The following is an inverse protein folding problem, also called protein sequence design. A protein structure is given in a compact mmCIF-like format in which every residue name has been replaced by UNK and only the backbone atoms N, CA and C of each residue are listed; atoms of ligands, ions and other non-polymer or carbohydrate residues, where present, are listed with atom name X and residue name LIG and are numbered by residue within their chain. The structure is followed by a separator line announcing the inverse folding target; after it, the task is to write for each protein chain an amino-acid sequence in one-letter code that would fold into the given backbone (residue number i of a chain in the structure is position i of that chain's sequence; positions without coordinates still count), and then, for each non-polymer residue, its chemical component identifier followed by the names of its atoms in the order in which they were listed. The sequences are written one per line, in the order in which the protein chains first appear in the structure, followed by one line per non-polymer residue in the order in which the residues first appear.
data_IF_454888103607
#
_entry.id   IF_454888103607
#
_cell.length_a   1.000
_cell.length_b   1.000
_cell.length_c   1.000
_cell.angle_alpha   90.00
_cell.angle_beta   90.00
_cell.angle_gamma   90.00
#
_symmetry.space_group_name_H-M   'P 1'
#
loop_
_entity.id
_entity.type
_entity.pdbx_description
1 polymer ?
#
# COMPACT_ATOMS: atom_id res chain seq x y z
N UNK A 1 1.14 -0.27 -6.92
CA UNK A 1 0.76 0.55 -8.30
C UNK A 1 1.96 0.79 -8.46
N UNK A 2 2.54 0.28 -9.82
CA UNK A 2 3.47 1.07 -11.10
C UNK A 2 3.83 2.18 -11.07
N UNK A 3 4.46 2.85 -11.87
CA UNK A 3 5.14 4.18 -11.59
C UNK A 3 4.07 4.75 -12.50
N UNK A 4 3.88 6.04 -12.42
CA UNK A 4 2.75 6.69 -13.55
C UNK A 4 1.60 6.37 -12.96
N UNK A 5 0.77 5.32 -12.49
CA UNK A 5 -0.49 5.06 -11.90
C UNK A 5 -1.36 6.28 -11.65
N UNK A 6 -2.27 6.70 -12.35
CA UNK A 6 -3.08 7.82 -11.70
C UNK A 6 -4.80 7.34 -11.64
N UNK A 7 -5.30 8.02 -11.08
CA UNK A 7 -7.00 8.47 -10.79
C UNK A 7 -7.18 6.66 -10.07
N UNK A 8 -6.58 6.12 -9.43
CA UNK A 8 -6.99 5.19 -8.68
C UNK A 8 -7.37 4.72 -7.46
N UNK A 9 -8.05 3.46 -7.14
CA UNK A 9 -8.59 3.69 -5.99
C UNK A 9 -8.23 2.02 -5.30
N UNK A 10 -7.88 1.88 -4.45
CA UNK A 10 -7.93 0.17 -3.60
C UNK A 10 -8.79 0.76 -2.13
N UNK A 11 -9.49 -0.38 -2.17
CA UNK A 11 -10.66 -1.00 -1.45
C UNK A 11 -11.07 -2.09 -1.20
N UNK A 12 -11.63 -2.05 -0.37
CA UNK A 12 -12.08 -3.31 0.64
C UNK A 12 -11.65 -4.79 0.62
N UNK A 13 -10.01 -4.28 0.22
CA UNK A 13 -9.32 -5.96 0.01
C UNK A 13 -8.54 -6.25 1.34
N UNK A 14 -8.13 -8.06 1.56
CA UNK A 14 -7.49 -8.18 2.25
C UNK A 14 -6.58 -8.61 1.45
N UNK A 15 -5.26 -8.38 2.07
CA UNK A 15 -3.65 -8.74 1.15
C UNK A 15 -2.71 -9.09 2.81
N UNK A 16 -2.88 -10.37 2.22
CA UNK A 16 -1.82 -11.35 3.15
C UNK A 16 -0.57 -11.37 2.38
N UNK A 17 0.47 -10.84 3.32
CA UNK A 17 1.91 -10.34 2.28
C UNK A 17 3.24 -11.84 2.68
N UNK A 18 2.38 -12.93 3.43
CA UNK A 18 3.51 -13.85 3.85
C UNK A 18 4.29 -14.19 3.25
N UNK A 19 5.32 -13.74 3.21
CA UNK A 19 6.87 -14.37 2.21
C UNK A 19 7.10 -12.78 1.60
N UNK A 20 6.54 -12.13 1.09
CA UNK A 20 6.69 -10.78 0.98
C UNK A 20 7.36 -9.52 1.29
N UNK A 21 7.95 -8.89 0.72
CA UNK A 21 8.88 -7.81 1.00
C UNK A 21 8.09 -6.63 1.76
N UNK A 22 6.51 -6.32 1.64
CA UNK A 22 5.99 -5.17 1.91
C UNK A 22 5.00 -5.57 1.64
N UNK A 23 3.48 -5.11 2.66
CA UNK A 23 1.92 -5.27 1.73
C UNK A 23 1.50 -4.80 0.82
N UNK A 24 1.95 -3.59 0.83
CA UNK A 24 1.50 -2.97 -0.62
C UNK A 24 2.80 -1.44 -0.99
N UNK A 25 2.93 -1.33 -2.53
CA UNK A 25 3.71 -0.51 -2.38
C UNK A 25 2.92 0.37 -3.76
N UNK A 26 3.51 2.14 -3.83
CA UNK A 26 3.29 3.15 -4.45
C UNK A 26 4.24 3.72 -4.89
N UNK A 27 4.45 2.84 -5.87
CA UNK A 27 5.80 3.75 -6.85
C UNK A 27 5.89 4.84 -7.59
N UNK A 28 7.24 5.45 -7.81
CA UNK A 28 7.21 7.14 -8.17
C UNK A 28 5.95 7.45 -9.09
N UNK A 29 5.64 8.92 -9.13
CA UNK A 29 5.18 9.90 -9.78
C UNK A 29 3.34 9.15 -10.10
N UNK A 30 2.86 8.45 -9.27
CA UNK A 30 1.75 7.96 -9.04
C UNK A 30 1.15 9.46 -9.01
N UNK A 31 -0.47 9.42 -8.96
CA UNK A 31 -0.71 10.49 -8.78
C UNK A 31 -2.71 10.84 -8.76
N UNK A 32 -3.31 11.66 -7.89
CA UNK A 32 -4.54 11.14 -7.69
C UNK A 32 -5.00 9.47 -6.77
N UNK A 33 -4.35 9.16 -6.20
CA UNK A 33 -5.05 7.52 -5.45
C UNK A 33 -5.17 7.73 -4.24
N UNK A 34 -5.88 7.06 -4.23
CA UNK A 34 -6.51 6.41 -2.93
C UNK A 34 -7.03 4.97 -2.39
N UNK A 35 -6.11 4.97 -1.46
CA UNK A 35 -6.16 3.59 -0.57
C UNK A 35 -7.21 3.15 0.74
N UNK A 36 -8.06 3.14 0.53
CA UNK A 36 -8.49 3.14 1.58
C UNK A 36 -9.68 1.49 2.40
N UNK A 37 -9.89 1.37 3.31
CA UNK A 37 -10.35 0.39 3.96
C UNK A 37 -10.00 -1.14 3.50
N UNK A 38 -8.79 -1.26 3.54
CA UNK A 38 -8.43 -2.30 3.27
C UNK A 38 -7.92 -2.96 4.56
N UNK A 39 -7.37 -4.24 4.44
CA UNK A 39 -6.85 -4.60 5.51
C UNK A 39 -5.23 -5.42 5.03
N UNK A 40 -4.08 -5.12 5.60
CA UNK A 40 -3.02 -5.12 5.32
C UNK A 40 -2.11 -6.15 6.09
N UNK A 41 -2.10 -7.50 5.72
CA UNK A 41 -1.09 -8.66 6.97
C UNK A 41 -0.19 -9.33 6.72
N UNK A 42 0.58 -9.49 7.43
CA UNK A 42 1.45 -10.55 7.63
C UNK A 42 2.92 -10.69 6.63
N UNK A 43 3.33 -9.36 6.31
CA UNK A 43 4.33 -8.84 5.30
C UNK A 43 5.81 -8.55 6.04
N UNK A 44 6.60 -8.42 5.41
CA UNK A 44 8.16 -8.35 5.58
C UNK A 44 7.89 -6.45 6.14
N UNK A 45 7.10 -5.75 5.72
CA UNK A 45 7.23 -4.32 6.06
C UNK A 45 5.32 -3.71 6.02
N UNK A 46 4.92 -2.78 6.42
CA UNK A 46 3.45 -2.35 6.01
C UNK A 46 4.09 -2.20 4.68
N UNK A 47 3.93 -0.70 4.71
CA UNK A 47 4.02 0.16 3.32
C UNK A 47 4.98 0.84 2.29
N UNK A 48 4.99 0.73 1.03
CA UNK A 48 6.43 1.53 0.57
C UNK A 48 5.30 2.46 -0.43
N UNK A 49 5.99 3.77 -0.13
CA UNK A 49 5.34 5.22 -0.31
C UNK A 49 6.04 5.84 -1.52
N UNK A 50 6.57 5.93 -2.51
CA UNK A 50 7.27 6.69 -2.67
C UNK A 50 7.14 7.81 -3.77
N UNK A 51 7.38 9.07 -2.85
CA UNK A 51 6.74 10.48 -3.78
C UNK A 51 5.52 10.00 -4.78
N UNK A 52 4.47 10.18 -4.05
CA UNK A 52 2.86 10.03 -5.27
C UNK A 52 2.88 11.43 -4.61
N UNK A 53 1.65 12.43 -6.02
CA UNK A 53 1.01 13.55 -5.89
C UNK A 53 -0.69 12.99 -5.46
N UNK A 54 -1.16 13.88 -4.81
CA UNK A 54 -2.40 13.97 -4.40
C UNK A 54 -3.13 12.29 -3.85
N UNK A 55 -2.04 11.76 -2.48
CA UNK A 55 -2.25 9.98 -2.04
C UNK A 55 -3.25 10.77 -0.94
N UNK A 56 -3.77 9.92 -0.58
CA UNK A 56 -4.70 9.44 0.61
C UNK A 56 -4.78 7.78 0.91
N UNK A 57 -4.02 7.80 1.69
CA UNK A 57 -4.08 6.59 2.58
C UNK A 57 -4.85 6.68 4.03
N UNK A 58 -6.17 6.19 3.88
CA UNK A 58 -7.08 6.45 4.98
C UNK A 58 -8.03 5.36 5.73
N UNK A 59 -7.95 4.98 6.51
CA UNK A 59 -8.72 3.95 7.17
C UNK A 59 -8.44 2.59 6.94
N UNK A 60 -6.75 2.24 6.69
CA UNK A 60 -7.04 0.91 6.50
C UNK A 60 -6.22 0.12 7.83
N UNK A 61 -6.20 -0.85 8.05
CA UNK A 61 -5.46 -1.78 8.92
C UNK A 61 -3.96 -2.54 8.52
N UNK A 62 -3.23 -1.77 9.02
CA UNK A 62 -1.77 -2.31 9.15
C UNK A 62 -1.69 -3.63 10.22
N UNK A 63 -1.49 -5.03 9.99
CA UNK A 63 -1.65 -5.73 11.45
C UNK A 63 -0.87 -7.00 11.31
N UNK A 64 0.39 -7.39 12.09
CA UNK A 64 1.34 -8.49 12.41
C UNK A 64 2.09 -8.08 10.54
N UNK A 65 2.30 -6.83 10.42
CA UNK A 65 3.27 -7.18 9.46
C UNK A 65 4.78 -6.82 10.35
N UNK A 66 5.96 -7.52 9.94
CA UNK A 66 7.56 -7.07 10.18
C UNK A 66 8.48 -5.94 9.77
N UNK A 67 9.67 -6.19 10.78
CA UNK A 67 10.60 -4.88 9.99
C UNK A 67 11.71 -5.72 9.50
N UNK A 68 11.05 -6.53 8.45
CA UNK A 68 12.59 -7.09 7.60
C UNK A 68 13.22 -6.59 7.01
N UNK A 69 14.62 -6.22 7.56
CA UNK A 69 15.91 -5.82 6.91
C UNK A 69 15.70 -6.31 5.40
#
# INVERSE_FOLDING_TARGET
LAEFCRNAVVTGNTVDGTNGSRVISVEKSCEDVTIVGNTFRNGGRGSWINQPRNFVLADNVFVNNTTKC
#
